data_IF_287205241228
#
_entry.id   IF_287205241228
#
_cell.length_a   1.000
_cell.length_b   1.000
_cell.length_c   1.000
_cell.angle_alpha   90.00
_cell.angle_beta   90.00
_cell.angle_gamma   90.00
#
_symmetry.space_group_name_H-M   'P 1'
#
loop_
_entity.id
_entity.type
_entity.pdbx_description
1 polymer ?
#
# COMPACT_ATOMS: atom_id res chain seq x y z
N UNK A 1 3.64 2.93 -12.97
CA UNK A 1 2.43 2.10 -12.82
C UNK A 1 2.07 2.17 -11.00
N UNK A 2 1.56 3.33 -10.33
CA UNK A 2 1.24 2.85 -8.99
C UNK A 2 -0.11 2.67 -8.83
N UNK A 3 -0.58 2.62 -9.65
CA UNK A 3 -2.64 2.51 -9.05
C UNK A 3 -2.62 0.83 -9.39
N UNK A 4 -1.92 0.21 -10.01
CA UNK A 4 -2.24 -1.87 -10.02
C UNK A 4 -1.56 -2.10 -9.24
N UNK A 5 -1.92 -2.87 -7.89
CA UNK A 5 -0.94 -3.36 -7.42
C UNK A 5 -0.61 -4.71 -7.53
N UNK A 6 0.61 -5.02 -7.79
CA UNK A 6 1.22 -6.17 -7.97
C UNK A 6 1.05 -7.52 -7.08
N UNK A 7 -0.17 -8.41 -7.15
CA UNK A 7 -0.35 -9.39 -6.09
C UNK A 7 0.01 -10.11 -5.51
N UNK A 8 1.57 -9.86 -6.10
CA UNK A 8 2.55 -10.92 -4.91
C UNK A 8 3.76 -10.42 -4.49
N UNK A 9 3.50 -9.21 -3.82
CA UNK A 9 4.38 -8.57 -2.96
C UNK A 9 4.14 -8.99 -1.51
N UNK A 10 5.53 -10.01 -1.14
CA UNK A 10 5.54 -10.32 0.36
C UNK A 10 5.03 -9.90 1.16
N UNK A 11 4.20 -10.35 2.22
CA UNK A 11 3.33 -9.44 3.67
C UNK A 11 5.00 -9.61 4.62
N UNK A 12 5.18 -8.14 4.78
CA UNK A 12 6.65 -7.67 6.31
C UNK A 12 5.78 -7.27 7.04
N UNK A 13 6.21 -8.24 8.34
CA UNK A 13 5.81 -7.91 9.64
C UNK A 13 6.59 -6.53 10.24
N UNK A 14 5.71 -5.87 10.70
CA UNK A 14 5.72 -4.20 10.75
C UNK A 14 6.92 -3.95 12.06
N UNK A 15 7.98 -3.09 11.84
CA UNK A 15 8.38 -3.09 13.22
C UNK A 15 7.86 -1.84 14.03
N UNK A 16 8.44 -1.59 15.45
CA UNK A 16 8.14 -0.66 16.05
C UNK A 16 8.38 0.51 15.97
N UNK A 17 9.16 1.20 15.20
CA UNK A 17 9.68 1.97 14.61
C UNK A 17 8.69 2.63 13.45
N UNK A 18 8.06 1.71 12.36
CA UNK A 18 7.54 2.45 11.71
C UNK A 18 5.87 2.36 12.14
N UNK A 19 5.90 1.67 13.28
CA UNK A 19 4.69 2.29 14.35
C UNK A 19 4.35 3.47 14.59
N UNK A 20 5.30 4.35 14.87
CA UNK A 20 5.39 5.76 15.59
C UNK A 20 5.24 6.62 13.76
N UNK A 21 5.79 6.34 12.73
CA UNK A 21 5.53 7.14 11.77
C UNK A 21 4.52 6.53 11.01
N UNK A 22 3.83 5.61 11.57
CA UNK A 22 2.46 5.55 10.71
C UNK A 22 1.66 6.30 11.71
N UNK A 23 1.50 6.02 13.01
CA UNK A 23 0.40 7.23 13.75
C UNK A 23 0.74 8.93 13.16
N UNK A 24 1.82 8.86 12.99
CA UNK A 24 2.08 10.16 12.25
C UNK A 24 1.70 10.56 10.91
N UNK A 25 1.48 9.40 10.70
CA UNK A 25 1.59 9.60 9.13
C UNK A 25 -0.60 9.53 9.17
N UNK A 26 -0.69 8.77 10.01
CA UNK A 26 -2.51 8.90 10.25
C UNK A 26 -2.54 10.32 10.64
N UNK A 27 -2.25 11.31 11.30
CA UNK A 27 -2.18 12.35 11.90
C UNK A 27 -2.11 13.48 10.75
N UNK A 28 -1.24 12.95 10.17
CA UNK A 28 -1.14 13.53 8.65
C UNK A 28 -2.00 13.84 7.88
N UNK A 29 -2.87 12.35 7.84
CA UNK A 29 -4.00 12.26 6.76
C UNK A 29 -5.25 13.04 7.11
N UNK A 30 -5.34 12.97 8.91
CA UNK A 30 -6.23 13.69 9.50
C UNK A 30 -6.74 14.89 9.24
N UNK A 31 -5.50 15.90 9.12
CA UNK A 31 -4.95 16.94 8.63
C UNK A 31 -5.23 17.53 7.85
N UNK A 32 -4.86 16.65 6.71
CA UNK A 32 -5.23 16.47 4.80
C UNK A 32 -6.44 16.65 4.62
N UNK A 33 -7.69 15.66 5.31
CA UNK A 33 -9.16 16.00 5.37
C UNK A 33 -9.05 17.37 5.68
N UNK A 34 -9.00 18.28 6.58
CA UNK A 34 -9.22 18.98 7.48
C UNK A 34 -8.68 20.40 6.05
N UNK A 35 -8.21 20.58 5.24
CA UNK A 35 -6.96 21.13 4.40
C UNK A 35 -8.05 20.91 3.40
N UNK A 36 -8.41 19.91 2.73
CA UNK A 36 -9.56 19.54 2.05
C UNK A 36 -11.21 20.42 1.91
N UNK A 37 -11.39 19.86 3.24
CA UNK A 37 -12.96 20.82 3.63
C UNK A 37 -12.48 22.52 3.55
N UNK A 38 -11.23 22.99 4.15
CA UNK A 38 -11.09 24.01 3.67
C UNK A 38 -11.27 24.72 2.51
N UNK A 39 -10.69 24.00 1.58
CA UNK A 39 -10.40 24.01 0.18
C UNK A 39 -12.16 23.74 -0.72
N UNK A 40 -13.05 23.36 -0.11
CA UNK A 40 -13.81 23.73 -0.51
C UNK A 40 -15.15 24.70 -0.07
N UNK A 41 -14.39 25.48 1.21
CA UNK A 41 -15.37 26.16 1.50
C UNK A 41 -14.82 27.86 0.87
N UNK A 42 -13.40 27.79 0.68
CA UNK A 42 -12.58 28.74 -0.33
C UNK A 42 -13.32 28.80 -1.70
N UNK A 43 -14.03 27.67 -2.15
CA UNK A 43 -14.45 27.53 -3.54
C UNK A 43 -13.25 27.41 -4.46
N UNK A 44 -12.25 26.82 -3.69
CA UNK A 44 -11.08 26.01 -5.16
C UNK A 44 -11.30 24.36 -5.11
N UNK A 45 -12.47 24.02 -6.03
CA UNK A 45 -12.61 22.64 -6.02
C UNK A 45 -11.65 22.44 -7.03
N UNK A 46 -10.48 22.69 -7.71
CA UNK A 46 -9.13 21.74 -8.38
C UNK A 46 -8.82 21.45 -7.26
N UNK A 47 -8.45 22.20 -6.52
CA UNK A 47 -7.33 21.92 -5.80
C UNK A 47 -8.08 21.16 -4.60
N UNK A 48 -9.13 21.14 -4.16
CA UNK A 48 -10.00 20.13 -3.59
C UNK A 48 -9.75 18.48 -4.12
N UNK A 49 -10.18 18.58 -5.52
CA UNK A 49 -10.11 17.57 -6.45
C UNK A 49 -8.75 16.96 -6.16
N UNK A 50 -7.82 17.33 -6.56
CA UNK A 50 -6.56 16.91 -6.79
C UNK A 50 -6.01 16.29 -5.02
N UNK A 51 -5.99 16.87 -3.87
CA UNK A 51 -6.07 16.94 -2.55
C UNK A 51 -6.98 16.03 -2.46
N UNK A 52 -7.87 15.26 -2.26
CA UNK A 52 -8.95 14.27 -2.34
C UNK A 52 -8.36 13.07 -2.90
N UNK A 53 -7.65 13.16 -4.54
CA UNK A 53 -7.02 12.08 -4.69
C UNK A 53 -5.73 11.71 -4.30
N UNK A 54 -4.59 12.73 -3.78
CA UNK A 54 -3.78 12.50 -3.31
C UNK A 54 -4.03 11.91 -1.39
N UNK A 55 -4.83 12.70 -0.88
CA UNK A 55 -5.73 11.64 0.09
C UNK A 55 -5.69 10.04 0.31
N UNK A 56 -7.02 9.62 -0.98
CA UNK A 56 -7.14 8.87 -1.35
C UNK A 56 -5.55 7.67 -1.34
N UNK A 57 -5.09 8.15 -2.30
CA UNK A 57 -3.68 7.41 -2.31
C UNK A 57 -3.15 7.01 -1.22
N UNK A 58 -3.07 8.34 0.16
CA UNK A 58 -2.29 7.61 1.22
C UNK A 58 -3.10 7.05 2.21
N UNK A 59 -4.31 7.18 2.15
CA UNK A 59 -5.58 6.06 2.61
C UNK A 59 -4.93 4.96 2.63
N UNK A 60 -5.31 4.78 0.60
CA UNK A 60 -4.83 2.73 0.44
C UNK A 60 -3.51 3.02 0.82
N UNK A 61 -2.56 3.40 1.00
CA UNK A 61 -1.59 3.09 1.47
C UNK A 61 -1.26 2.75 2.93
N UNK A 62 -2.73 2.95 3.93
CA UNK A 62 -2.55 2.52 5.32
C UNK A 62 -3.89 1.86 6.09
N UNK A 63 -4.05 1.87 4.56
CA UNK A 63 -5.38 0.88 5.07
C UNK A 63 -5.09 -0.43 5.66
N UNK A 64 -3.92 -1.32 5.46
CA UNK A 64 -3.91 -2.53 5.98
C UNK A 64 -2.84 -1.99 7.17
N UNK A 65 -3.27 -2.33 8.26
CA UNK A 65 -1.97 -2.34 9.37
C UNK A 65 -0.89 -3.44 9.07
N UNK A 66 -0.81 -4.31 8.40
CA UNK A 66 -0.01 -5.81 8.23
C UNK A 66 0.45 -5.35 7.01
N UNK A 67 0.01 -4.60 5.92
CA UNK A 67 0.54 -5.09 4.64
C UNK A 67 0.81 -3.21 4.26
N UNK A 68 1.86 -3.16 3.86
CA UNK A 68 2.43 -1.82 3.35
C UNK A 68 2.69 -2.15 1.77
N UNK A 69 2.02 -1.53 1.26
CA UNK A 69 2.35 -1.11 -0.30
C UNK A 69 3.78 -0.26 -0.11
N UNK A 70 5.21 -0.36 -0.39
CA UNK A 70 5.72 0.76 -0.74
C UNK A 70 5.68 1.66 -1.84
N UNK A 71 5.73 0.47 -2.93
CA UNK A 71 5.12 1.59 -4.09
C UNK A 71 3.91 2.70 -4.25
N UNK A 72 2.40 2.44 -3.58
CA UNK A 72 1.71 3.55 -2.86
C UNK A 72 1.89 4.15 -1.92
N UNK A 73 2.93 4.06 -1.22
CA UNK A 73 3.82 4.83 -0.32
C UNK A 73 4.58 6.28 -0.83
N UNK A 74 5.71 5.17 -1.82
CA UNK A 74 6.30 6.48 -2.75
C UNK A 74 5.49 7.10 -3.48
N UNK A 75 4.11 6.72 -3.93
CA UNK A 75 3.75 7.49 -5.11
C UNK A 75 2.69 8.22 -3.97
N UNK A 76 2.18 8.29 -2.85
CA UNK A 76 1.79 9.72 -1.61
C UNK A 76 2.89 10.61 -1.70
N UNK A 77 4.24 10.00 -1.41
CA UNK A 77 5.37 11.35 -1.20
C UNK A 77 5.62 12.00 -2.21
N UNK A 78 5.30 11.57 -3.65
CA UNK A 78 5.18 12.01 -4.94
C UNK A 78 4.27 13.17 -5.54
N UNK A 79 3.31 13.33 -4.94
CA UNK A 79 2.11 13.38 -4.52
C UNK A 79 2.06 14.51 -3.80
N UNK A 80 2.53 14.26 -2.44
CA UNK A 80 2.37 15.42 -1.01
C UNK A 80 4.09 17.05 -1.90
N UNK A 81 5.10 16.06 -2.59
CA UNK A 81 6.42 16.79 -2.88
C UNK A 81 5.44 17.54 -4.11
N UNK A 82 4.83 17.64 -5.05
CA UNK A 82 4.14 18.13 -6.19
C UNK A 82 2.96 19.07 -5.85
N UNK A 83 2.55 18.47 -4.72
CA UNK A 83 1.35 19.52 -3.99
C UNK A 83 2.05 21.11 -2.90
N UNK A 84 3.42 20.59 -2.36
CA UNK A 84 4.14 21.27 -2.11
C UNK A 84 5.05 22.35 -2.64
N UNK A 85 4.76 22.07 -4.03
CA UNK A 85 6.00 23.18 -4.46
C UNK A 85 4.52 23.63 -5.30
N UNK A 86 3.30 23.23 -5.84
CA UNK A 86 2.27 23.91 -6.22
C UNK A 86 2.07 24.97 -5.69
N UNK A 87 1.47 24.74 -3.93
CA UNK A 87 0.96 25.04 -3.04
C UNK A 87 2.22 26.71 -2.54
N UNK A 88 3.54 25.63 -2.76
CA UNK A 88 5.07 27.55 -2.90
C UNK A 88 4.48 28.02 -3.45
N UNK A 89 4.22 27.42 -4.74
CA UNK A 89 3.70 28.77 -5.98
C UNK A 89 3.05 29.66 -5.85
N UNK A 90 1.90 28.91 -5.34
CA UNK A 90 0.34 29.48 -4.81
C UNK A 90 0.42 30.65 -3.79
N UNK A 91 1.21 30.21 -2.99
CA UNK A 91 2.09 31.34 -2.19
C UNK A 91 2.35 32.44 -2.19
N UNK A 92 3.10 32.01 -2.86
CA UNK A 92 4.35 33.15 -3.57
C UNK A 92 3.44 34.10 -4.49
N UNK A 93 2.50 33.82 -5.31
CA UNK A 93 2.03 34.67 -6.12
C UNK A 93 1.21 35.04 -5.27
N UNK A 94 0.30 34.68 -4.55
CA UNK A 94 -0.97 35.48 -3.54
C UNK A 94 0.15 36.53 -2.41
N UNK A 95 0.99 36.40 -1.91
CA UNK A 95 1.91 37.16 -1.44
C UNK A 95 2.43 38.60 -2.60
N UNK A 96 2.99 37.99 -3.62
CA UNK A 96 2.99 38.84 -4.38
C UNK A 96 2.24 40.10 -5.01
N UNK A 97 0.70 39.16 -4.92
CA UNK A 97 -0.45 40.11 -4.96
C UNK A 97 -1.24 39.77 -6.45
N UNK A 98 -0.18 38.83 -7.17
CA UNK A 98 -0.87 38.50 -8.85
C UNK A 98 -1.96 37.48 -8.83
N UNK A 99 -2.02 36.90 -7.71
CA UNK A 99 -3.19 36.27 -7.71
C UNK A 99 -4.18 36.72 -6.08
N UNK A 100 -5.30 37.05 -7.00
CA UNK A 100 -6.68 37.25 -6.06
C UNK A 100 -6.73 36.19 -5.22
N UNK A 101 -7.75 36.30 -4.00
CA UNK A 101 -8.48 35.45 -3.53
C UNK A 101 -9.20 35.14 -4.33
N UNK A 102 -10.41 34.28 -4.06
CA UNK A 102 -11.51 33.72 -5.43
C UNK A 102 -12.89 34.70 -4.52
N UNK A 103 -13.23 35.11 -3.36
CA UNK A 103 -13.59 35.51 -2.71
C UNK A 103 -14.07 37.17 -3.01
N UNK A 104 -13.44 37.67 -3.64
CA UNK A 104 -13.03 39.41 -3.90
C UNK A 104 -13.17 40.04 -2.88
N UNK A 105 -13.87 40.26 -2.10
CA UNK A 105 -13.61 40.84 -0.86
C UNK A 105 -12.36 40.88 -0.05
N UNK A 106 -11.93 41.65 0.15
CA UNK A 106 -10.55 41.57 1.41
C UNK A 106 -11.24 41.33 3.23
N UNK A 107 -12.40 42.33 2.84
CA UNK A 107 -13.29 42.43 4.52
C UNK A 107 -14.12 40.88 4.81
N UNK A 108 -14.16 40.17 3.92
CA UNK A 108 -14.98 38.86 3.96
C UNK A 108 -13.94 37.84 5.11
N UNK A 109 -14.53 37.06 6.13
CA UNK A 109 -13.73 36.08 6.79
C UNK A 109 -13.25 35.03 6.13
N UNK A 110 -13.57 34.83 4.69
CA UNK A 110 -13.45 33.96 3.85
C UNK A 110 -11.73 34.31 3.50
N UNK A 111 -11.60 35.43 3.58
CA UNK A 111 -10.40 36.19 2.66
C UNK A 111 -8.84 35.40 3.71
N UNK A 112 -9.48 35.46 4.95
CA UNK A 112 -8.52 35.22 6.59
C UNK A 112 -8.12 33.68 6.18
N UNK A 113 -9.67 33.14 6.30
CA UNK A 113 -9.17 31.66 6.09
C UNK A 113 -8.43 31.25 4.86
N UNK A 114 -8.62 31.83 3.66
CA UNK A 114 -7.74 31.12 2.78
C UNK A 114 -6.70 31.67 2.66
N UNK A 115 -5.98 33.19 3.11
CA UNK A 115 -4.61 33.33 3.89
C UNK A 115 -4.08 32.10 4.66
N UNK A 116 -4.54 31.69 5.43
CA UNK A 116 -4.35 30.53 6.25
C UNK A 116 -4.28 29.48 5.41
N UNK A 117 -5.33 29.08 4.98
CA UNK A 117 -4.82 28.17 4.15
C UNK A 117 -3.53 28.23 3.22
N UNK A 118 -3.55 29.35 2.98
CA UNK A 118 -2.66 29.15 1.51
C UNK A 118 -1.06 29.06 2.14
N UNK A 119 -0.88 29.68 3.37
CA UNK A 119 0.63 29.44 3.97
C UNK A 119 0.26 28.20 5.30
N UNK A 120 -0.33 27.61 5.48
CA UNK A 120 -0.68 26.39 6.21
C UNK A 120 -0.22 24.99 5.38
N UNK A 121 -1.13 25.70 4.44
CA UNK A 121 -1.03 23.97 3.51
C UNK A 121 0.89 23.83 3.01
N UNK A 122 0.76 25.02 2.38
CA UNK A 122 2.72 25.17 2.08
C UNK A 122 3.32 24.35 3.28
N UNK A 123 3.47 25.07 4.93
CA UNK A 123 4.02 24.43 5.83
C UNK A 123 3.45 22.79 5.54
N UNK A 124 2.71 22.61 5.97
CA UNK A 124 1.85 20.96 5.86
C UNK A 124 2.01 19.94 5.12
N UNK A 125 2.19 20.55 4.15
CA UNK A 125 2.84 19.71 2.91
C UNK A 125 4.20 19.16 2.75
N UNK A 126 4.98 20.01 3.35
CA UNK A 126 6.74 20.04 3.71
C UNK A 126 6.80 19.25 4.68
N UNK A 127 6.08 18.89 6.18
CA UNK A 127 5.62 18.44 7.09
C UNK A 127 5.56 17.26 6.75
N UNK A 128 4.37 16.74 6.20
CA UNK A 128 4.10 15.69 5.91
C UNK A 128 4.80 14.95 4.52
N UNK A 129 5.30 15.62 3.85
CA UNK A 129 6.63 15.00 2.59
C UNK A 129 7.55 14.24 3.70
N UNK A 130 8.19 14.99 4.60
CA UNK A 130 8.81 14.44 5.00
C UNK A 130 8.31 13.17 6.29
N UNK A 131 7.81 13.75 6.66
CA UNK A 131 7.02 11.75 7.60
C UNK A 131 6.67 10.80 6.87
N UNK A 132 6.05 11.20 5.19
CA UNK A 132 6.13 9.90 4.71
C UNK A 132 7.44 9.60 4.02
N UNK A 133 7.81 10.58 3.84
CA UNK A 133 9.66 10.43 3.51
C UNK A 133 10.55 9.04 4.28
N UNK A 134 10.48 9.43 5.36
CA UNK A 134 10.82 8.49 7.24
C UNK A 134 10.02 7.42 6.72
N UNK A 135 8.53 7.51 6.55
CA UNK A 135 8.18 6.19 7.09
C UNK A 135 8.63 5.04 5.64
N UNK A 136 8.90 5.74 4.37
CA UNK A 136 9.09 5.20 3.23
C UNK A 136 10.53 4.36 3.72
N UNK A 137 11.18 5.13 4.08
CA UNK A 137 12.91 5.12 4.43
C UNK A 137 12.80 3.80 5.16
N UNK A 138 12.06 4.42 6.47
CA UNK A 138 12.05 3.17 7.29
C UNK A 138 11.11 1.71 6.75
N UNK A 139 10.66 1.67 6.20
CA UNK A 139 10.00 0.34 5.61
C UNK A 139 11.50 -0.07 4.22
N UNK A 140 11.61 0.63 3.85
CA UNK A 140 13.15 0.47 2.25
C UNK A 140 14.01 -0.22 3.17
N UNK A 141 14.38 0.06 4.90
CA UNK A 141 15.36 -0.52 5.52
C UNK A 141 15.12 -1.39 5.82
N UNK A 142 14.03 -2.29 6.33
CA UNK A 142 13.54 -3.16 6.74
C UNK A 142 13.34 -4.18 5.99
N UNK A 143 12.79 -3.96 4.61
CA UNK A 143 12.66 -4.91 3.35
C UNK A 143 14.21 -5.15 3.23
N UNK A 144 15.47 -4.26 2.85
CA UNK A 144 16.55 -4.39 2.72
C UNK A 144 17.22 -5.02 3.53
N UNK A 145 17.39 -5.01 5.09
CA UNK A 145 17.97 -5.35 6.44
C UNK A 145 17.45 -6.73 6.66
N UNK A 146 16.31 -7.54 6.60
CA UNK A 146 15.63 -8.82 6.22
C UNK A 146 16.23 -9.59 5.71
N UNK A 147 17.07 -9.15 4.75
CA UNK A 147 17.41 -10.41 3.67
C UNK A 147 15.80 -10.62 2.59
N UNK A 148 15.30 -10.52 2.75
CA UNK A 148 14.09 -10.93 1.87
C UNK A 148 13.88 -9.88 0.91
N UNK A 149 15.04 -9.37 0.63
CA UNK A 149 15.00 -9.24 -0.98
C UNK A 149 15.58 -10.24 -2.06
N UNK A 150 14.36 -10.94 -2.12
CA UNK A 150 14.25 -12.03 -3.34
C UNK A 150 14.80 -11.04 -4.41
N UNK A 151 15.60 -11.43 -4.79
CA UNK A 151 16.77 -10.97 -6.00
C UNK A 151 14.88 -11.01 -6.98
N UNK A 152 14.84 -9.97 -7.24
CA UNK A 152 14.01 -9.58 -8.42
C UNK A 152 14.56 -9.80 -9.27
N UNK A 153 14.60 -10.92 -10.26
CA UNK A 153 15.35 -11.45 -11.15
C UNK A 153 14.98 -10.72 -12.53
N UNK A 154 16.24 -9.80 -12.55
CA UNK A 154 15.66 -9.21 -13.61
C UNK A 154 15.68 -9.44 -14.99
N UNK A 155 16.22 -10.74 -15.24
CA UNK A 155 15.90 -11.82 -16.30
C UNK A 155 14.39 -11.93 -16.90
N UNK A 156 13.20 -11.10 -16.02
CA UNK A 156 11.94 -11.37 -16.59
C UNK A 156 11.28 -10.01 -16.34
N UNK A 157 11.29 -9.54 -16.91
CA UNK A 157 10.58 -8.10 -17.40
C UNK A 157 9.02 -8.34 -17.91
N UNK A 158 8.49 -9.79 -17.64
CA UNK A 158 7.29 -9.68 -17.68
C UNK A 158 6.41 -9.33 -16.42
N UNK A 159 6.19 -7.81 -16.48
CA UNK A 159 4.41 -7.64 -16.63
C UNK A 159 3.80 -8.22 -17.06
N UNK A 160 3.01 -9.33 -15.72
CA UNK A 160 1.61 -10.13 -15.48
C UNK A 160 2.21 -11.45 -15.99
N UNK A 161 2.97 -11.58 -15.28
CA UNK A 161 3.27 -13.37 -15.25
C UNK A 161 2.60 -14.11 -13.94
N UNK A 162 1.21 -14.00 -13.74
CA UNK A 162 1.18 -15.63 -12.55
C UNK A 162 1.71 -16.47 -12.67
N UNK A 163 2.13 -16.66 -11.82
CA UNK A 163 3.35 -18.24 -11.68
C UNK A 163 2.58 -19.40 -12.31
N UNK A 164 3.22 -19.48 -13.56
CA UNK A 164 3.42 -21.19 -14.14
C UNK A 164 4.92 -21.01 -13.15
N UNK A 165 4.62 -21.81 -12.26
CA UNK A 165 5.68 -22.75 -11.59
C UNK A 165 5.99 -23.80 -12.74
N UNK A 166 6.99 -24.00 -13.15
CA UNK A 166 7.60 -25.14 -14.02
C UNK A 166 7.42 -26.42 -12.92
N UNK A 167 6.12 -27.48 -12.83
CA UNK A 167 6.25 -28.48 -12.28
C UNK A 167 8.05 -28.91 -12.56
N UNK A 168 8.69 -29.03 -11.76
CA UNK A 168 9.93 -29.94 -11.51
C UNK A 168 9.59 -30.90 -12.12
N UNK A 169 9.20 -31.87 -12.81
CA UNK A 169 9.00 -33.07 -13.49
C UNK A 169 10.87 -33.69 -13.37
N UNK A 170 11.22 -33.75 -12.08
CA UNK A 170 12.42 -34.30 -12.45
C UNK A 170 11.85 -35.92 -12.63
N UNK A 171 11.63 -36.51 -14.03
CA UNK A 171 11.94 -37.51 -14.69
C UNK A 171 12.41 -37.32 -16.44
N UNK A 172 13.37 -37.34 -16.62
CA UNK A 172 13.90 -37.56 -18.03
C UNK A 172 13.54 -38.79 -18.88
N UNK A 173 12.44 -39.58 -18.67
CA UNK A 173 12.49 -40.94 -19.04
C UNK A 173 11.41 -41.45 -19.86
N UNK A 174 9.69 -40.48 -20.06
CA UNK A 174 8.95 -40.87 -20.72
C UNK A 174 8.50 -39.51 -21.41
N UNK A 175 8.77 -39.12 -22.48
CA UNK A 175 8.28 -38.18 -23.49
C UNK A 175 7.77 -38.69 -24.61
N UNK A 176 6.53 -39.16 -25.08
CA UNK A 176 5.86 -39.42 -26.23
C UNK A 176 6.77 -38.57 -27.07
N UNK A 177 6.26 -39.72 -28.48
CA UNK A 177 6.76 -39.14 -29.96
C UNK A 177 6.76 -37.63 -30.24
N UNK A 178 7.68 -36.29 -30.14
CA UNK A 178 6.68 -35.06 -31.26
C UNK A 178 6.30 -35.62 -32.14
N UNK A 179 5.40 -35.39 -32.54
CA UNK A 179 5.12 -35.30 -33.75
C UNK A 179 5.40 -33.70 -34.47
N UNK A 180 6.28 -33.63 -35.35
CA UNK A 180 6.81 -32.13 -35.81
C UNK A 180 5.63 -32.22 -37.11
N UNK A 181 4.24 -31.80 -36.69
CA UNK A 181 3.23 -30.82 -37.00
C UNK A 181 3.10 -29.95 -36.71
N UNK A 182 3.70 -28.28 -37.32
CA UNK A 182 3.42 -27.56 -37.10
C UNK A 182 2.30 -27.21 -38.59
N UNK A 183 0.90 -26.90 -37.75
CA UNK A 183 -0.65 -26.79 -38.90
C UNK A 183 -0.15 -25.14 -38.81
N UNK A 184 -0.19 -24.21 -39.93
CA UNK A 184 -0.29 -23.16 -40.39
C UNK A 184 -1.45 -22.29 -39.71
N UNK A 185 -1.58 -21.67 -39.23
CA UNK A 185 -3.08 -20.59 -38.71
C UNK A 185 -3.80 -20.26 -39.72
N UNK A 186 -4.62 -21.62 -40.07
CA UNK A 186 -5.55 -20.72 -41.02
C UNK A 186 -6.97 -20.11 -40.11
N UNK A 187 -6.28 -18.43 -40.56
CA UNK A 187 -7.01 -17.28 -40.05
C UNK A 187 -8.31 -17.45 -40.34
N UNK A 188 -9.22 -18.53 -39.94
CA UNK A 188 -10.80 -18.59 -39.31
C UNK A 188 -10.72 -18.21 -38.33
N UNK A 189 -11.45 -16.65 -38.07
CA UNK A 189 -12.10 -15.92 -36.74
C UNK A 189 -13.08 -17.09 -35.86
N UNK A 190 -12.48 -17.16 -34.41
CA UNK A 190 -13.00 -17.63 -33.32
C UNK A 190 -14.25 -16.67 -33.18
N UNK A 191 -15.72 -17.03 -33.61
CA UNK A 191 -16.72 -16.51 -33.61
C UNK A 191 -17.19 -17.14 -31.61
N UNK A 192 -17.33 -16.39 -30.93
CA UNK A 192 -17.79 -16.55 -29.75
C UNK A 192 -19.57 -16.72 -29.99
N UNK A 193 -19.21 -17.87 -30.41
CA UNK A 193 -20.96 -19.61 -29.89
C UNK A 193 -21.22 -19.34 -28.42
N UNK A 194 -22.35 -18.42 -28.74
CA UNK A 194 -23.18 -19.08 -27.45
C UNK A 194 -23.88 -20.42 -27.85
N UNK A 195 -23.55 -21.25 -27.17
CA UNK A 195 -24.66 -22.50 -26.80
C UNK A 195 -24.11 -23.26 -25.38
N UNK A 196 -25.88 -23.59 -24.91
CA UNK A 196 -26.15 -23.87 -23.54
C UNK A 196 -25.87 -25.68 -23.66
N UNK A 197 -26.43 -26.02 -22.79
CA UNK A 197 -26.64 -27.47 -22.48
C UNK A 197 -25.39 -28.51 -22.04
N UNK A 198 -25.68 -29.55 -21.50
CA UNK A 198 -25.09 -30.85 -21.36
C UNK A 198 -23.89 -31.00 -19.86
N UNK A 199 -24.35 -31.66 -19.08
CA UNK A 199 -24.02 -31.91 -17.80
C UNK A 199 -21.83 -32.87 -17.74
N UNK A 200 -21.36 -32.36 -17.45
CA UNK A 200 -20.66 -33.42 -17.45
C UNK A 200 -19.83 -32.90 -15.84
N UNK A 201 -20.19 -33.36 -14.80
CA UNK A 201 -19.83 -34.14 -13.17
C UNK A 201 -17.95 -34.12 -13.88
N UNK A 202 -16.80 -33.23 -13.33
CA UNK A 202 -15.46 -33.53 -13.14
C UNK A 202 -15.36 -33.31 -11.73
N UNK A 203 -15.30 -34.61 -11.39
CA UNK A 203 -14.63 -34.94 -9.82
C UNK A 203 -13.34 -34.09 -10.14
N UNK A 204 -13.25 -33.29 -9.41
CA UNK A 204 -11.99 -32.47 -8.98
C UNK A 204 -11.29 -32.97 -7.96
N UNK A 205 -10.19 -33.74 -8.15
CA UNK A 205 -9.35 -34.56 -6.72
C UNK A 205 -8.24 -33.36 -6.40
N UNK A 206 -9.16 -33.20 -5.20
CA UNK A 206 -8.85 -32.06 -4.23
C UNK A 206 -7.62 -32.04 -4.02
N UNK A 207 -6.25 -31.51 -4.03
CA UNK A 207 -4.73 -31.65 -3.56
C UNK A 207 -5.25 -31.21 -1.66
N UNK A 208 -5.13 -32.70 -1.20
CA UNK A 208 -4.78 -33.06 0.13
C UNK A 208 -3.13 -32.17 0.52
N UNK A 209 -2.65 -31.18 0.41
CA UNK A 209 -1.13 -30.82 0.17
C UNK A 209 -1.78 -29.70 1.10
N UNK A 210 -2.68 -29.05 0.91
CA UNK A 210 -2.51 -27.45 1.02
C UNK A 210 -3.03 -28.11 2.41
N UNK A 211 -3.79 -28.66 3.53
CA UNK A 211 -4.47 -29.15 4.78
C UNK A 211 -3.16 -29.28 5.75
N UNK A 212 -2.26 -29.46 5.18
CA UNK A 212 -1.42 -30.32 5.73
C UNK A 212 -0.34 -28.67 6.76
N UNK A 213 -0.23 -27.98 5.96
CA UNK A 213 0.63 -26.80 6.22
C UNK A 213 0.29 -25.67 6.63
N UNK A 214 -1.52 -25.76 6.81
CA UNK A 214 -2.37 -24.52 7.94
C UNK A 214 -2.07 -25.10 8.79
N UNK A 215 -2.77 -26.55 9.23
CA UNK A 215 -2.43 -27.32 10.39
C UNK A 215 -1.32 -27.31 11.64
N UNK A 216 0.06 -26.90 10.57
CA UNK A 216 1.25 -26.96 11.33
C UNK A 216 1.48 -26.12 11.69
N UNK A 217 1.26 -24.11 10.89
CA UNK A 217 1.25 -22.82 11.28
C UNK A 217 0.33 -22.78 12.61
N UNK A 218 -0.92 -23.25 12.65
CA UNK A 218 -1.81 -23.19 14.14
C UNK A 218 -1.42 -23.16 15.47
N UNK A 219 -0.54 -24.87 15.06
CA UNK A 219 0.13 -25.13 16.20
C UNK A 219 0.93 -24.58 16.86
N UNK A 220 1.88 -23.90 15.82
CA UNK A 220 3.06 -23.38 16.08
C UNK A 220 2.73 -22.03 16.43
N UNK A 221 1.66 -21.26 16.26
CA UNK A 221 0.61 -19.74 16.84
C UNK A 221 0.59 -20.31 18.54
N UNK A 222 -0.31 -21.32 18.58
CA UNK A 222 -0.36 -21.60 19.81
C UNK A 222 0.45 -22.18 20.88
N UNK A 223 1.15 -22.44 20.71
CA UNK A 223 2.45 -22.60 21.56
C UNK A 223 3.20 -21.62 21.93
N UNK A 224 3.50 -20.10 21.09
CA UNK A 224 4.24 -19.28 21.50
C UNK A 224 3.08 -18.35 22.08
N UNK A 225 1.60 -18.70 21.87
CA UNK A 225 0.79 -17.88 22.62
C UNK A 225 0.75 -18.43 24.19
N UNK A 226 0.83 -19.76 24.26
CA UNK A 226 1.06 -20.28 25.07
C UNK A 226 2.05 -19.41 26.08
N UNK A 227 3.23 -19.84 25.89
CA UNK A 227 4.49 -19.36 26.50
C UNK A 227 4.49 -17.66 26.90
N UNK A 228 4.63 -16.72 26.02
CA UNK A 228 3.76 -15.63 26.40
C UNK A 228 2.90 -15.24 28.10
N UNK A 229 1.87 -15.86 28.09
CA UNK A 229 0.79 -16.13 28.79
C UNK A 229 1.66 -16.86 30.25
N UNK A 230 2.39 -17.39 30.00
CA UNK A 230 3.53 -18.24 30.79
C UNK A 230 4.42 -17.54 31.66
N UNK A 231 5.33 -16.88 31.00
CA UNK A 231 6.33 -15.56 31.11
C UNK A 231 5.34 -14.39 31.69
N UNK A 232 3.92 -14.12 31.44
CA UNK A 232 3.18 -13.03 32.17
C UNK A 232 2.88 -13.65 33.84
N UNK A 233 2.88 -14.52 33.43
CA UNK A 233 2.18 -15.48 35.43
C UNK A 233 3.19 -15.29 36.20
N UNK A 234 4.64 -15.63 35.60
CA UNK A 234 5.64 -15.91 36.43
C UNK A 234 6.35 -14.59 37.22
N UNK A 235 6.22 -13.39 36.06
CA UNK A 235 6.15 -12.12 36.49
C UNK A 235 5.22 -11.72 37.11
N UNK A 236 4.13 -11.80 37.43
CA UNK A 236 3.10 -11.59 38.20
C UNK A 236 3.55 -12.00 39.28
N UNK A 237 3.80 -13.50 39.85
CA UNK A 237 4.14 -14.06 40.76
C UNK A 237 5.06 -13.57 41.57
N UNK A 238 6.48 -13.20 40.64
CA UNK A 238 7.62 -12.29 41.16
C UNK A 238 7.26 -11.02 42.13
N UNK A 239 6.47 -10.25 41.42
CA UNK A 239 6.02 -8.83 42.21
C UNK A 239 5.38 -9.29 43.38
N UNK A 240 4.56 -10.36 44.15
CA UNK A 240 4.13 -10.55 45.32
C UNK A 240 4.56 -11.13 45.95
N UNK A 241 5.89 -11.09 45.91
CA UNK A 241 6.73 -12.03 46.99
C UNK A 241 7.85 -10.82 47.58
N UNK A 242 7.88 -9.85 47.19
CA UNK A 242 8.57 -8.51 48.17
C UNK A 242 8.07 -8.47 49.44
N UNK A 243 8.77 -8.92 49.82
CA UNK A 243 9.29 -8.90 51.69
C UNK A 243 8.53 -7.34 52.50
N UNK A 244 7.41 -7.01 52.58
CA UNK A 244 7.16 -5.93 53.08
C UNK A 244 8.01 -5.33 54.15
N UNK A 245 9.08 -4.42 54.13
CA UNK A 245 10.24 -4.41 54.97
C UNK A 245 9.17 -2.80 55.50
#
# INVERSE_FOLDING_TARGET
MCLFPSAAAPLNIVSPTCRFWRKALIGVLAVHLVIILLDFICFSWWDAILDILAFSIGYCAIREEDQYEISRLLCYVMFLIFDFVFAGVKCCLFFAGVAGAPSGDKKNWQYYCYVVLVAGSTAFYLIGSMVAYRLYKSLKEHVEGNGVAQPIDASNPGYGGRGYHPVANDDPASLPPRDDGFKPFDGQGHTLGRSGGGGRTTTQAQPRAQAQATSTQRTQMDARRQAAIDRLERKARSTNNAPSS
#
